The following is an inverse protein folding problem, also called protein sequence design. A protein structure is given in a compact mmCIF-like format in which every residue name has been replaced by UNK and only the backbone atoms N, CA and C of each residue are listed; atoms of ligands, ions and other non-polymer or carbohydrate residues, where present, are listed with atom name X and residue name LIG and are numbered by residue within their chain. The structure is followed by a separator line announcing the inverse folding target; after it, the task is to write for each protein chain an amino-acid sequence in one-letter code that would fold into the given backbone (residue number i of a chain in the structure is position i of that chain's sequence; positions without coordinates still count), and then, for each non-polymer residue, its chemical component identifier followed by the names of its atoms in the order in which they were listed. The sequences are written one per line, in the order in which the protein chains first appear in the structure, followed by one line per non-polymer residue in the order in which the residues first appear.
data_IF_756761482067
#
_entry.id   IF_756761482067
#
_cell.length_a   1.000
_cell.length_b   1.000
_cell.length_c   1.000
_cell.angle_alpha   90.00
_cell.angle_beta   90.00
_cell.angle_gamma   90.00
#
_symmetry.space_group_name_H-M   'P 1'
#
loop_
_entity.id
_entity.type
_entity.pdbx_description
1 polymer ?
#
# COMPACT_ATOMS: atom_id res chain seq x y z
N UNK A 1 8.01 17.67 11.05
CA UNK A 1 6.92 18.88 11.15
C UNK A 1 6.95 18.83 9.48
N UNK A 2 7.70 19.26 8.73
CA UNK A 2 7.45 19.27 7.01
C UNK A 2 6.31 18.31 6.62
N UNK A 3 6.66 16.62 6.76
CA UNK A 3 6.16 15.98 6.79
C UNK A 3 5.02 15.78 6.94
N UNK A 4 4.42 15.69 8.76
CA UNK A 4 3.14 16.05 9.06
C UNK A 4 2.30 17.10 8.63
N UNK A 5 3.05 18.72 7.92
CA UNK A 5 2.43 19.17 7.24
C UNK A 5 1.76 18.49 5.91
N UNK A 6 2.92 18.12 4.90
CA UNK A 6 2.31 16.88 3.47
C UNK A 6 1.38 16.26 4.14
N UNK A 7 1.54 15.99 5.04
CA UNK A 7 0.10 14.62 5.06
C UNK A 7 -1.12 15.25 5.64
N UNK A 8 -1.51 16.30 6.73
CA UNK A 8 -2.14 17.17 6.53
C UNK A 8 -2.97 17.94 5.44
N UNK A 9 -2.52 18.18 4.54
CA UNK A 9 -2.53 19.20 3.49
C UNK A 9 -3.27 18.11 2.60
N UNK A 10 -2.08 16.86 2.44
CA UNK A 10 -3.07 16.03 1.58
C UNK A 10 -4.43 15.32 1.93
N UNK A 11 -4.56 15.44 2.62
CA UNK A 11 -5.65 14.81 3.42
C UNK A 11 -6.96 15.61 2.99
N UNK A 12 -6.61 16.92 3.64
CA UNK A 12 -7.46 17.57 3.30
C UNK A 12 -7.65 18.39 1.88
N UNK A 13 -6.99 18.40 1.29
CA UNK A 13 -7.13 18.14 -0.25
C UNK A 13 -7.44 16.96 -0.83
N UNK A 14 -7.84 15.55 -0.16
CA UNK A 14 -8.24 14.39 -1.01
C UNK A 14 -9.98 14.60 -0.31
N UNK A 15 -9.93 15.10 1.32
CA UNK A 15 -11.29 15.00 1.57
C UNK A 15 -11.67 16.50 0.91
N UNK A 16 -11.54 17.33 -0.11
CA UNK A 16 -12.09 18.25 -0.79
C UNK A 16 -12.40 17.45 -2.22
N UNK A 17 -11.69 17.00 -2.79
CA UNK A 17 -11.93 16.12 -3.60
C UNK A 17 -13.06 14.98 -3.46
N UNK A 18 -13.13 14.34 -2.54
CA UNK A 18 -14.14 13.52 -2.34
C UNK A 18 -15.69 13.92 -2.07
N UNK A 19 -15.50 14.94 -1.74
CA UNK A 19 -17.12 15.77 -1.24
C UNK A 19 -17.65 16.18 -2.49
N UNK A 20 -16.55 16.64 -3.43
CA UNK A 20 -17.01 16.87 -4.89
C UNK A 20 -17.38 15.63 -6.14
N UNK A 21 -16.66 14.84 -5.89
CA UNK A 21 -17.31 13.18 -6.19
C UNK A 21 -18.11 12.48 -5.81
N UNK A 22 -18.50 12.32 -4.92
CA UNK A 22 -20.06 12.21 -4.30
C UNK A 22 -20.59 13.13 -4.65
N UNK A 23 -21.12 14.34 -4.94
CA UNK A 23 -21.81 15.63 -5.64
C UNK A 23 -22.04 15.36 -6.72
N UNK A 24 -20.68 14.87 -7.43
CA UNK A 24 -21.10 15.24 -9.26
C UNK A 24 -21.69 13.39 -9.86
N UNK A 25 -22.01 13.10 -9.14
CA UNK A 25 -23.16 11.29 -9.35
C UNK A 25 -21.83 10.84 -10.79
N UNK A 26 -20.47 11.23 -10.99
CA UNK A 26 -19.70 10.12 -11.92
C UNK A 26 -19.42 9.32 -11.41
N UNK A 27 -19.00 8.34 -12.54
CA UNK A 27 -19.34 6.95 -12.37
C UNK A 27 -17.58 6.21 -11.67
N UNK A 28 -17.76 5.41 -10.74
CA UNK A 28 -16.49 5.12 -9.89
C UNK A 28 -15.40 4.47 -10.14
N UNK A 29 -15.15 4.29 -12.21
CA UNK A 29 -14.10 3.72 -12.37
C UNK A 29 -12.30 4.30 -12.61
N UNK A 30 -12.65 5.69 -11.49
CA UNK A 30 -11.23 6.11 -11.59
C UNK A 30 -10.06 5.68 -11.12
N UNK A 31 -10.13 4.49 -9.58
CA UNK A 31 -9.73 3.68 -9.47
C UNK A 31 -8.88 3.10 -10.03
N UNK A 32 -8.99 2.68 -11.16
CA UNK A 32 -8.75 1.78 -12.13
C UNK A 32 -7.30 2.29 -13.33
N UNK A 33 -7.65 3.43 -13.54
CA UNK A 33 -6.66 4.24 -14.08
C UNK A 33 -5.14 4.25 -13.34
N UNK A 34 -5.21 3.92 -12.51
CA UNK A 34 -3.59 3.41 -11.53
C UNK A 34 -3.12 2.09 -12.16
N UNK A 35 -4.07 0.74 -12.81
CA UNK A 35 -3.43 0.13 -13.27
C UNK A 35 -2.66 0.49 -14.23
N UNK A 36 -3.06 1.67 -15.53
CA UNK A 36 -2.64 1.82 -16.44
C UNK A 36 -1.10 2.22 -17.04
N UNK A 37 -0.48 2.84 -15.55
CA UNK A 37 0.86 3.07 -15.28
C UNK A 37 1.94 1.94 -15.28
N UNK A 38 1.61 1.09 -14.91
CA UNK A 38 2.28 -0.76 -14.81
C UNK A 38 3.32 -0.57 -16.39
N UNK A 39 2.49 -0.78 -17.53
CA UNK A 39 3.26 -0.35 -18.64
C UNK A 39 4.06 0.88 -18.88
N UNK A 40 3.91 1.72 -18.24
CA UNK A 40 4.90 3.46 -18.94
C UNK A 40 6.19 2.83 -17.95
N UNK A 41 5.84 2.14 -16.77
CA UNK A 41 7.23 1.79 -15.91
C UNK A 41 7.92 0.97 -16.71
N UNK A 42 7.81 -0.44 -17.23
CA UNK A 42 8.15 -1.22 -17.98
C UNK A 42 8.90 -1.05 -18.96
N UNK A 43 8.47 0.18 -19.75
CA UNK A 43 9.02 0.97 -20.81
C UNK A 43 10.26 1.44 -20.66
N UNK A 44 10.27 2.38 -19.44
CA UNK A 44 11.67 2.79 -18.86
C UNK A 44 12.76 2.04 -18.66
N UNK A 45 12.35 0.61 -18.27
CA UNK A 45 13.52 -0.45 -17.75
C UNK A 45 14.53 -0.65 -18.44
N UNK A 46 14.53 -0.27 -19.98
CA UNK A 46 14.92 -1.23 -21.28
C UNK A 46 16.45 -0.36 -21.32
N UNK A 47 16.76 0.64 -20.39
CA UNK A 47 18.05 1.25 -20.82
C UNK A 47 19.26 1.05 -19.92
N UNK A 48 20.44 0.28 -20.35
CA UNK A 48 21.45 -0.22 -19.81
C UNK A 48 22.78 0.06 -20.31
N UNK A 49 22.91 1.11 -19.25
CA UNK A 49 24.50 1.85 -19.13
C UNK A 49 25.04 1.28 -18.00
N UNK A 50 26.53 0.72 -17.63
CA UNK A 50 26.99 0.74 -16.81
C UNK A 50 27.89 1.91 -16.39
N UNK A 51 27.60 2.38 -14.92
CA UNK A 51 28.03 3.42 -14.55
C UNK A 51 29.17 2.61 -13.57
N UNK A 52 30.69 3.45 -13.44
CA UNK A 52 31.51 3.43 -12.99
C UNK A 52 31.22 4.34 -11.94
N UNK A 53 31.58 3.95 -10.46
CA UNK A 53 31.35 4.94 -9.55
C UNK A 53 32.70 4.80 -8.95
N UNK A 54 33.08 6.13 -9.13
CA UNK A 54 33.99 6.31 -7.78
C UNK A 54 34.81 7.88 -8.02
N UNK A 55 34.78 8.81 -6.76
CA UNK A 55 35.13 9.50 -6.03
C UNK A 55 34.56 10.84 -5.85
N UNK A 56 34.72 11.46 -4.85
CA UNK A 56 34.10 13.32 -4.24
C UNK A 56 32.60 13.20 -4.53
N UNK A 57 32.47 13.15 -2.65
CA UNK A 57 30.96 13.68 -3.36
C UNK A 57 30.83 15.13 -2.63
N UNK A 58 30.08 15.34 -3.98
CA UNK A 58 28.94 16.82 -4.28
C UNK A 58 27.57 16.48 -4.56
N UNK A 59 26.39 17.25 -3.88
CA UNK A 59 25.51 17.31 -3.87
C UNK A 59 24.82 16.88 -5.30
N UNK A 60 25.98 17.17 -6.47
CA UNK A 60 25.66 16.23 -7.65
C UNK A 60 25.32 14.70 -7.50
N UNK A 61 26.50 14.13 -6.98
CA UNK A 61 26.19 12.57 -6.14
C UNK A 61 25.25 12.46 -5.44
N UNK A 62 24.07 12.99 -4.54
CA UNK A 62 23.28 13.07 -4.62
C UNK A 62 22.31 12.82 -5.65
N UNK A 63 21.96 13.57 -6.82
CA UNK A 63 21.26 13.46 -7.44
C UNK A 63 21.88 11.91 -8.56
N UNK A 64 22.93 11.49 -8.33
CA UNK A 64 23.34 10.00 -9.04
C UNK A 64 22.46 9.10 -8.55
N UNK A 65 21.91 9.20 -7.12
CA UNK A 65 21.27 8.63 -6.69
C UNK A 65 19.63 8.12 -7.33
N UNK A 66 19.58 8.95 -7.72
CA UNK A 66 17.99 9.10 -8.60
C UNK A 66 18.31 8.35 -10.17
N UNK A 67 19.47 8.16 -10.48
CA UNK A 67 20.31 7.46 -11.64
C UNK A 67 20.04 6.05 -11.34
N UNK A 68 20.24 5.42 -10.24
CA UNK A 68 20.18 4.04 -9.73
C UNK A 68 18.74 3.67 -10.17
N UNK A 69 18.45 2.95 -11.07
CA UNK A 69 17.40 2.43 -11.41
C UNK A 69 16.29 1.67 -10.09
N UNK A 70 17.07 1.15 -9.02
CA UNK A 70 16.31 0.51 -7.88
C UNK A 70 15.70 1.78 -7.67
N UNK A 71 16.46 2.49 -7.36
CA UNK A 71 16.08 3.83 -6.35
C UNK A 71 14.74 4.68 -7.00
N UNK A 72 14.35 4.40 -8.45
CA UNK A 72 13.35 5.20 -9.06
C UNK A 72 12.05 4.30 -8.92
N UNK A 73 12.64 2.71 -9.27
CA UNK A 73 11.25 2.01 -9.39
C UNK A 73 10.80 1.92 -7.91
N UNK A 74 11.07 1.70 -7.02
CA UNK A 74 10.98 2.01 -5.49
C UNK A 74 10.51 3.42 -5.17
N UNK A 75 10.75 4.57 -5.77
CA UNK A 75 10.21 5.45 -5.60
C UNK A 75 8.79 5.94 -6.03
N UNK A 76 8.92 4.78 -7.21
CA UNK A 76 7.41 4.66 -8.30
C UNK A 76 7.20 4.20 -7.17
N UNK A 77 6.87 2.77 -6.46
CA UNK A 77 6.18 1.99 -5.94
C UNK A 77 5.87 2.33 -5.01
N UNK A 78 6.39 3.38 -4.42
CA UNK A 78 6.04 4.40 -2.94
C UNK A 78 4.81 4.83 -3.55
N UNK A 79 5.45 5.13 -4.56
CA UNK A 79 4.58 6.74 -4.77
C UNK A 79 2.79 6.24 -5.07
N UNK A 80 3.03 4.57 -5.82
CA UNK A 80 2.09 3.59 -6.18
C UNK A 80 1.00 3.34 -5.35
N UNK A 81 1.57 2.74 -3.45
CA UNK A 81 1.03 2.63 -2.89
C UNK A 81 0.67 3.83 -2.05
N UNK A 82 1.21 4.83 -1.72
CA UNK A 82 0.61 6.27 -1.41
C UNK A 82 -0.83 6.50 -1.84
N UNK A 83 -0.27 6.50 -3.15
CA UNK A 83 -1.81 6.90 -3.77
C UNK A 83 -2.81 5.61 -4.02
N UNK A 84 -2.79 4.37 -3.85
CA UNK A 84 -3.96 3.30 -3.48
C UNK A 84 -3.91 3.63 -2.44
N UNK A 85 -3.31 4.13 -0.93
CA UNK A 85 -4.01 3.82 0.09
C UNK A 85 -4.99 4.60 0.44
N UNK A 86 -4.48 6.23 -0.19
CA UNK A 86 -5.51 7.36 -0.31
C UNK A 86 -7.01 7.17 -1.08
N UNK A 87 -6.18 6.79 -2.40
CA UNK A 87 -7.79 6.07 -3.17
C UNK A 87 -8.97 5.14 -2.56
N UNK A 88 -7.68 3.74 -1.80
CA UNK A 88 -8.90 2.99 -1.09
C UNK A 88 -9.49 4.11 0.04
N UNK A 89 -8.78 4.54 0.89
CA UNK A 89 -9.63 5.50 1.88
C UNK A 89 -10.57 6.38 1.76
N UNK A 90 -10.59 6.88 0.13
CA UNK A 90 -11.30 7.83 -0.01
C UNK A 90 -12.63 6.80 -0.81
N UNK A 91 -12.34 5.99 -1.69
CA UNK A 91 -13.14 5.52 -2.64
C UNK A 91 -13.96 4.56 -1.34
N UNK A 92 -13.66 3.93 -0.64
CA UNK A 92 -13.96 2.79 0.32
C UNK A 92 -15.57 3.27 1.32
N UNK A 93 -15.75 4.58 1.81
CA UNK A 93 -17.01 5.11 2.25
C UNK A 93 -17.96 4.91 1.34
N UNK A 94 -17.60 5.51 0.27
CA UNK A 94 -18.82 6.02 -1.04
C UNK A 94 -19.23 4.50 -1.30
N UNK A 95 -18.23 3.77 -1.72
CA UNK A 95 -18.62 2.57 -2.21
C UNK A 95 -19.52 1.40 -1.26
N UNK A 96 -18.80 1.15 0.42
CA UNK A 96 -19.58 0.99 1.02
C UNK A 96 -21.39 1.86 1.40
N UNK A 97 -21.36 2.59 1.32
CA UNK A 97 -22.75 3.65 1.48
C UNK A 97 -23.58 3.24 0.60
N UNK A 98 -23.26 3.35 -0.82
CA UNK A 98 -23.80 2.70 -2.21
C UNK A 98 -24.07 1.08 -2.02
N UNK A 99 -23.41 0.34 -1.75
CA UNK A 99 -23.47 -0.91 -1.21
C UNK A 99 -24.74 -1.19 -0.44
N UNK A 100 -24.53 -0.37 1.17
CA UNK A 100 -25.77 -0.52 1.93
C UNK A 100 -26.74 0.18 1.68
N UNK A 101 -26.99 1.52 1.07
CA UNK A 101 -28.15 1.57 0.15
C UNK A 101 -28.73 0.46 -0.97
N UNK A 102 -28.07 -0.11 -1.90
CA UNK A 102 -28.78 -0.90 -2.55
C UNK A 102 -29.37 -1.94 -2.22
N UNK A 103 -28.13 -2.76 -1.02
CA UNK A 103 -28.91 -4.43 -0.25
C UNK A 103 -28.67 -3.83 0.95
N UNK A 104 -29.32 -3.17 2.12
CA UNK A 104 -29.11 -3.26 3.48
C UNK A 104 -29.84 -4.46 4.18
N UNK A 105 -30.15 -5.78 3.60
CA UNK A 105 -30.39 -6.90 4.05
C UNK A 105 -28.75 -7.68 4.31
N UNK A 106 -28.15 -7.74 3.58
CA UNK A 106 -26.79 -8.09 3.18
C UNK A 106 -25.75 -7.68 4.60
N UNK A 107 -26.08 -6.52 5.51
CA UNK A 107 -25.38 -5.97 6.61
C UNK A 107 -26.48 -6.00 7.73
N UNK A 108 -27.37 -7.32 7.61
CA UNK A 108 -27.72 -7.36 9.00
C UNK A 108 -28.75 -6.62 9.78
N UNK A 109 -28.82 -5.41 9.28
CA UNK A 109 -29.68 -4.52 10.04
C UNK A 109 -29.22 -3.14 10.80
N UNK A 110 -27.62 -3.77 10.71
CA UNK A 110 -26.08 -2.76 11.14
C UNK A 110 -26.33 -1.58 10.83
N UNK A 111 -26.38 -0.17 11.53
CA UNK A 111 -25.92 1.51 10.80
C UNK A 111 -24.66 1.93 9.80
N UNK A 112 -24.81 2.26 8.99
CA UNK A 112 -23.72 2.67 8.48
C UNK A 112 -22.40 2.83 9.00
N UNK A 113 -22.54 3.97 10.32
CA UNK A 113 -21.66 4.13 11.17
C UNK A 113 -20.74 3.18 12.01
N UNK A 114 -21.36 1.77 12.73
CA UNK A 114 -20.88 0.90 12.95
C UNK A 114 -20.54 -0.35 12.42
N UNK A 115 -20.83 -0.45 10.60
CA UNK A 115 -20.50 -0.99 9.48
C UNK A 115 -18.98 -0.66 9.24
N UNK A 116 -18.49 0.98 9.34
CA UNK A 116 -17.29 1.46 8.84
C UNK A 116 -16.62 1.52 10.55
N UNK A 117 -17.13 1.41 11.34
CA UNK A 117 -16.34 1.26 12.78
C UNK A 117 -15.60 -0.17 12.76
N UNK A 118 -17.01 -0.78 12.27
CA UNK A 118 -16.47 -2.65 12.19
C UNK A 118 -15.06 -2.87 11.38
N UNK A 119 -15.00 -2.38 10.11
CA UNK A 119 -14.61 -1.97 9.10
C UNK A 119 -12.67 -2.14 9.55
N UNK A 120 -12.60 -0.68 9.90
CA UNK A 120 -11.63 0.09 10.28
C UNK A 120 -11.07 -0.69 11.64
N UNK A 121 -11.81 -1.24 12.34
CA UNK A 121 -11.05 -2.47 13.80
C UNK A 121 -10.50 -3.37 13.43
N UNK A 122 -11.35 -4.25 12.06
CA UNK A 122 -10.90 -5.21 11.40
C UNK A 122 -9.34 -5.20 10.62
N UNK A 123 -9.48 -4.21 9.98
CA UNK A 123 -8.22 -4.07 9.01
C UNK A 123 -7.06 -3.41 10.13
N UNK A 124 -7.32 -2.55 11.24
CA UNK A 124 -5.89 -2.10 12.45
C UNK A 124 -6.16 -3.55 13.08
N UNK A 125 -6.59 -4.35 13.32
CA UNK A 125 -6.33 -5.59 13.84
C UNK A 125 -5.73 -6.67 12.58
N UNK A 126 -5.95 -6.89 11.46
CA UNK A 126 -5.36 -6.85 10.50
C UNK A 126 -3.42 -6.99 10.42
N UNK A 127 -3.74 -5.34 10.56
CA UNK A 127 -2.63 -4.58 10.16
C UNK A 127 -1.48 -5.31 11.60
N UNK A 128 -2.21 -5.04 12.63
CA UNK A 128 -1.74 -5.06 14.07
C UNK A 128 -0.96 -6.55 13.91
N UNK A 129 -1.85 -7.29 13.63
CA UNK A 129 -1.07 -9.35 13.64
C UNK A 129 -0.34 -9.36 12.44
N UNK A 130 -0.45 -8.43 11.49
CA UNK A 130 -0.13 -8.77 10.40
C UNK A 130 1.24 -8.45 10.29
N UNK A 131 1.98 -6.89 11.04
CA UNK A 131 3.37 -6.61 11.18
C UNK A 131 4.48 -7.84 11.87
N UNK A 132 3.80 -8.36 12.81
CA UNK A 132 5.25 -9.46 13.49
C UNK A 132 5.00 -10.68 12.60
N UNK A 133 4.41 -10.95 11.67
CA UNK A 133 4.11 -12.31 10.87
C UNK A 133 5.28 -11.62 9.77
N UNK A 134 4.82 -10.32 9.34
CA UNK A 134 5.54 -10.21 7.90
C UNK A 134 7.49 -10.01 8.42
N UNK A 135 7.15 -9.45 9.28
CA UNK A 135 8.60 -8.81 10.22
C UNK A 135 9.47 -10.49 10.52
N UNK A 136 8.55 -11.33 10.94
CA UNK A 136 9.02 -12.48 10.87
C UNK A 136 9.37 -13.50 9.90
N UNK A 137 8.43 -13.58 9.18
CA UNK A 137 8.71 -14.05 7.80
C UNK A 137 9.94 -14.01 7.21
N UNK A 138 10.03 -12.22 7.08
CA UNK A 138 11.33 -11.59 6.52
C UNK A 138 12.53 -11.77 7.13
N UNK A 139 12.55 -11.76 8.51
CA UNK A 139 13.81 -11.98 9.41
C UNK A 139 14.95 -13.36 8.79
N UNK A 140 13.26 -14.77 9.05
CA UNK A 140 13.50 -15.86 8.41
C UNK A 140 14.25 -16.38 7.26
N UNK A 141 13.45 -15.05 6.09
CA UNK A 141 14.39 -15.75 5.12
C UNK A 141 15.33 -15.16 4.80
N UNK A 142 15.80 -13.79 5.37
CA UNK A 142 17.04 -13.06 5.22
C UNK A 142 18.41 -13.98 5.94
N UNK A 143 17.75 -14.95 6.82
CA UNK A 143 18.98 -15.58 7.60
C UNK A 143 19.22 -16.77 7.41
N UNK A 144 18.07 -17.23 6.59
CA UNK A 144 17.63 -18.55 6.41
C UNK A 144 17.18 -19.82 7.79
N UNK A 145 16.86 -18.80 8.54
CA UNK A 145 16.55 -19.49 9.47
C UNK A 145 15.03 -20.43 9.49
N UNK A 146 14.31 -20.22 8.32
CA UNK A 146 13.17 -20.22 8.61
C UNK A 146 12.87 -21.19 6.91
N UNK A 147 11.69 -21.83 6.10
CA UNK A 147 11.69 -22.20 5.18
C UNK A 147 11.89 -21.24 4.06
N UNK A 148 12.23 -21.23 3.08
CA UNK A 148 13.46 -21.83 2.51
C UNK A 148 14.57 -22.36 3.07
N UNK A 149 15.06 -22.90 3.74
CA UNK A 149 16.36 -23.31 4.83
C UNK A 149 17.34 -23.13 4.00
N UNK A 150 17.29 -22.72 2.57
CA UNK A 150 19.60 -22.85 2.22
C UNK A 150 20.47 -22.20 1.97
N UNK A 151 19.89 -20.49 1.62
CA UNK A 151 20.36 -19.40 1.01
C UNK A 151 20.41 -17.85 2.20
N UNK A 152 21.30 -17.13 2.54
CA UNK A 152 21.19 -15.97 3.07
C UNK A 152 19.85 -15.35 1.76
N UNK A 153 19.14 -14.75 2.11
CA UNK A 153 19.06 -13.70 1.36
C UNK A 153 18.78 -12.24 1.57
N UNK A 154 19.65 -11.05 0.98
CA UNK A 154 19.62 -9.84 1.11
C UNK A 154 18.60 -9.21 0.76
N UNK A 155 17.75 -9.75 -0.16
CA UNK A 155 17.07 -9.09 -0.85
C UNK A 155 15.45 -9.78 -0.47
N UNK A 156 15.65 -10.46 0.86
CA UNK A 156 13.83 -11.59 1.59
C UNK A 156 13.25 -10.02 1.96
N UNK A 157 13.65 -9.02 2.65
CA UNK A 157 12.48 -8.14 2.74
C UNK A 157 11.26 -7.41 1.93
N UNK A 158 12.26 -7.44 0.73
CA UNK A 158 11.14 -6.38 -0.39
C UNK A 158 10.95 -7.79 -1.14
N UNK A 159 10.94 -8.64 -0.95
CA UNK A 159 10.72 -10.17 -1.56
C UNK A 159 9.21 -10.38 -1.31
N UNK A 160 9.02 -10.44 0.58
CA UNK A 160 8.19 -10.30 0.77
C UNK A 160 6.65 -9.57 0.83
N UNK A 161 7.37 -8.18 1.04
CA UNK A 161 6.53 -6.90 1.07
C UNK A 161 5.68 -6.97 -0.48
N UNK A 162 6.62 -7.33 -1.55
CA UNK A 162 6.30 -7.35 -2.78
C UNK A 162 4.76 -8.79 -3.01
N UNK A 163 5.17 -9.84 -2.22
CA UNK A 163 4.34 -10.90 -1.97
C UNK A 163 2.50 -10.06 -1.31
N UNK A 164 3.41 -9.91 0.15
CA UNK A 164 2.37 -8.78 0.96
C UNK A 164 1.30 -7.77 0.23
N UNK A 165 2.04 -7.55 -0.78
CA UNK A 165 1.26 -6.21 -1.94
C UNK A 165 0.60 -7.11 -2.80
N UNK A 166 0.77 -7.75 -3.85
CA UNK A 166 0.33 -8.68 -4.13
C UNK A 166 -0.97 -9.15 -3.82
N UNK A 167 -0.99 -10.02 -2.57
CA UNK A 167 -2.48 -10.48 -1.57
C UNK A 167 -2.77 -9.03 -1.31
N UNK A 168 -2.70 -8.16 -0.87
CA UNK A 168 -3.79 -7.09 -0.41
C UNK A 168 -4.91 -6.55 -1.76
N UNK A 169 -3.61 -6.55 -3.28
CA UNK A 169 -5.02 -6.39 -4.39
C UNK A 169 -5.96 -7.56 -4.21
N UNK A 170 -5.25 -9.11 -4.02
CA UNK A 170 -6.68 -10.00 -4.10
C UNK A 170 -7.73 -9.71 -3.46
N UNK A 171 -7.13 -9.71 -1.84
CA UNK A 171 -7.97 -9.45 -0.70
C UNK A 171 -8.97 -8.32 -0.93
N UNK A 172 -8.45 -7.34 -1.48
CA UNK A 172 -9.45 -6.42 -2.23
C UNK A 172 -10.12 -6.01 -3.33
N UNK A 173 -9.84 -6.99 -3.76
CA UNK A 173 -11.04 -7.60 -5.09
C UNK A 173 -11.94 -8.45 -4.53
N UNK A 174 -11.48 -8.95 -4.02
CA UNK A 174 -12.62 -9.97 -2.88
C UNK A 174 -13.40 -9.09 -2.12
N UNK A 175 -12.78 -8.44 -1.15
CA UNK A 175 -14.20 -7.16 -0.69
C UNK A 175 -14.97 -6.10 -1.79
N UNK A 176 -14.57 -6.22 -2.85
CA UNK A 176 -15.64 -5.28 -3.63
C UNK A 176 -16.29 -6.34 -4.33
N UNK A 177 -15.98 -7.09 -4.80
CA UNK A 177 -17.00 -8.62 -5.57
C UNK A 177 -18.40 -9.13 -4.00
N UNK A 178 -17.38 -9.12 -2.71
CA UNK A 178 -18.24 -9.32 -1.92
C UNK A 178 -19.06 -8.28 -0.81
N UNK A 179 -18.56 -7.57 -0.92
CA UNK A 179 -19.49 -6.45 0.03
C UNK A 179 -20.74 -6.23 -0.18
N UNK A 180 -21.26 -6.27 -1.58
CA UNK A 180 -22.74 -6.25 -2.17
C UNK A 180 -23.67 -7.21 -1.78
N UNK A 181 -23.25 -8.51 -1.51
CA UNK A 181 -23.54 -9.96 -1.72
C UNK A 181 -23.35 -10.80 -0.44
N UNK A 182 -22.00 -10.60 0.60
CA UNK A 182 -22.19 -11.70 1.85
C UNK A 182 -21.07 -10.37 2.51
N UNK A 183 -22.08 -9.43 3.47
CA UNK A 183 -20.85 -8.46 4.54
C UNK A 183 -19.67 -8.89 4.83
N UNK A 184 -20.36 -10.67 5.93
CA UNK A 184 -18.87 -11.58 6.62
C UNK A 184 -17.89 -11.91 6.12
N UNK A 185 -17.80 -12.28 4.67
CA UNK A 185 -17.00 -12.54 3.53
C UNK A 185 -16.49 -11.39 3.37
N UNK A 186 -16.63 -10.34 3.29
CA UNK A 186 -16.00 -8.94 2.77
C UNK A 186 -15.23 -8.40 4.27
N UNK A 187 -15.99 -8.72 5.42
CA UNK A 187 -15.13 -8.56 6.76
C UNK A 187 -13.85 -9.22 6.61
N UNK A 188 -14.02 -10.31 6.25
CA UNK A 188 -13.17 -11.19 6.70
C UNK A 188 -11.92 -10.88 5.83
N UNK A 189 -12.33 -11.01 4.64
CA UNK A 189 -11.14 -10.14 3.26
C UNK A 189 -10.71 -8.66 3.68
N UNK A 190 -11.25 -8.29 4.34
CA UNK A 190 -10.62 -6.71 4.83
C UNK A 190 -9.78 -6.78 5.76
N UNK A 191 -9.88 -8.00 6.99
CA UNK A 191 -8.85 -8.50 8.01
C UNK A 191 -7.59 -8.56 6.68
N UNK A 192 -7.92 -9.54 6.01
CA UNK A 192 -6.65 -9.90 5.42
C UNK A 192 -6.15 -9.07 4.70
N UNK A 193 -6.98 -8.40 4.12
CA UNK A 193 -6.12 -6.66 3.44
C UNK A 193 -5.50 -5.89 4.05
N UNK A 194 -6.02 -5.69 5.74
CA UNK A 194 -5.09 -5.06 6.56
C UNK A 194 -3.44 -5.84 7.15
N UNK A 195 -3.79 -6.96 7.09
CA UNK A 195 -2.81 -8.17 7.68
C UNK A 195 -1.48 -8.24 6.47
N UNK A 196 -2.12 -7.89 5.48
CA UNK A 196 -1.08 -8.27 3.76
C UNK A 196 -0.48 -6.75 3.90
N UNK A 197 -1.16 -5.90 3.75
CA UNK A 197 -0.57 -4.47 4.24
C UNK A 197 0.63 -4.08 5.21
N UNK A 198 0.60 -4.24 6.46
CA UNK A 198 1.32 -4.71 7.46
C UNK A 198 2.72 -4.29 6.83
N UNK A 199 3.22 -4.95 5.54
CA UNK A 199 4.85 -4.57 5.57
C UNK A 199 4.89 -3.41 4.92
N UNK A 200 3.90 -2.80 4.41
CA UNK A 200 4.31 -1.69 3.70
C UNK A 200 4.37 -0.42 4.37
N UNK A 201 3.50 -0.58 5.83
CA UNK A 201 4.16 0.25 6.61
C UNK A 201 5.58 -0.03 7.51
N UNK A 202 5.69 -0.81 7.69
CA UNK A 202 7.10 -1.45 7.93
C UNK A 202 8.61 -1.08 7.41
N UNK A 203 8.36 -1.03 6.10
CA UNK A 203 9.37 -0.96 5.28
C UNK A 203 9.67 0.53 4.85
N UNK A 204 8.56 1.57 5.16
CA UNK A 204 8.62 3.00 4.82
C UNK A 204 9.45 3.12 6.47
N UNK A 205 9.41 3.12 7.48
CA UNK A 205 10.00 3.09 8.61
C UNK A 205 11.36 2.71 8.56
N UNK A 206 11.95 1.30 8.17
CA UNK A 206 13.18 0.78 8.08
C UNK A 206 13.92 1.47 7.72
N UNK A 207 13.67 2.27 6.27
CA UNK A 207 14.26 2.65 5.02
C UNK A 207 14.54 4.34 6.18
N UNK A 208 13.86 4.90 6.59
CA UNK A 208 14.16 6.27 7.32
C UNK A 208 15.35 6.15 8.18
N UNK A 209 14.97 4.47 9.12
CA UNK A 209 16.44 4.19 9.83
C UNK A 209 17.21 4.31 9.49
N UNK A 210 17.79 3.63 8.17
CA UNK A 210 18.79 3.00 7.51
C UNK A 210 19.36 4.27 7.19
N UNK A 211 18.86 5.52 6.38
CA UNK A 211 18.82 6.55 6.50
C UNK A 211 19.79 7.03 7.24
N UNK A 212 19.09 7.52 7.84
CA UNK A 212 19.83 8.17 9.37
C UNK A 212 21.50 8.01 9.70
N UNK A 213 21.29 5.77 9.53
CA UNK A 213 23.13 5.56 10.34
C UNK A 213 23.81 6.06 8.70
N UNK A 214 23.31 5.83 7.85
CA UNK A 214 24.27 6.17 6.96
C UNK A 214 24.73 7.51 6.41
N UNK A 215 23.84 8.56 7.53
CA UNK A 215 24.86 10.31 7.47
C UNK A 215 25.11 10.31 8.86
N UNK A 216 25.53 9.44 9.73
CA UNK A 216 25.94 9.57 10.97
C UNK A 216 27.31 9.22 10.66
#
# INVERSE_FOLDING_TARGET
MFLTFFDLSSSIFSASITSWFVTSSLPWFSPLLSLLLLPMIACLMKTNKRLRIFKKHSFRDSLKLFSTKSFFLMVIGQTFGIFNLKASTFWSPSFLLSAWKYAPSVFFGLSYPFVITINSFLSLLGSIIGLPIVMWLAHSWNYGTGFPKKRKNERAFPIVVSIGSLSTVVAYLIVLLTTGRNYFISSISLFFTGLCSAGEGALGQLMLLLSDILTA
#
